data_IF_267109671574
#
_entry.id   IF_267109671574
#
_cell.length_a   1.000
_cell.length_b   1.000
_cell.length_c   1.000
_cell.angle_alpha   90.00
_cell.angle_beta   90.00
_cell.angle_gamma   90.00
#
_symmetry.space_group_name_H-M   'P 1'
#
loop_
_entity.id
_entity.type
_entity.pdbx_description
1 polymer ?
#
# COMPACT_ATOMS: atom_id res chain seq x y z
N UNK A 1 -28.33 -40.47 40.84
CA UNK A 1 -26.96 -40.15 41.01
C UNK A 1 -25.54 -40.14 40.36
N UNK A 2 -25.73 -40.55 39.45
CA UNK A 2 -24.53 -40.79 38.29
C UNK A 2 -24.53 -39.88 37.00
N UNK A 3 -25.01 -38.78 36.86
CA UNK A 3 -25.17 -38.17 35.27
C UNK A 3 -24.54 -36.61 35.86
N UNK A 4 -24.57 -36.33 36.91
CA UNK A 4 -23.93 -35.06 37.08
C UNK A 4 -21.87 -34.85 37.08
N UNK A 5 -21.59 -35.35 37.73
CA UNK A 5 -19.80 -36.02 37.85
C UNK A 5 -18.98 -36.25 36.18
N UNK A 6 -19.51 -36.32 34.90
CA UNK A 6 -19.26 -36.47 33.80
C UNK A 6 -19.05 -35.37 33.56
N UNK A 7 -20.08 -34.03 33.44
CA UNK A 7 -20.05 -32.85 33.01
C UNK A 7 -18.96 -31.49 33.43
N UNK A 8 -18.88 -32.09 34.57
CA UNK A 8 -17.45 -31.13 35.44
C UNK A 8 -16.06 -31.46 35.02
N UNK A 9 -15.84 -32.97 35.05
CA UNK A 9 -14.49 -33.29 34.34
C UNK A 9 -14.35 -32.56 33.09
N UNK A 10 -15.18 -32.68 31.99
CA UNK A 10 -15.10 -32.25 30.37
C UNK A 10 -14.82 -30.76 30.06
N UNK A 11 -15.46 -30.03 31.63
CA UNK A 11 -15.36 -28.49 31.25
C UNK A 11 -13.96 -28.04 31.80
N UNK A 12 -13.41 -28.74 33.06
CA UNK A 12 -12.06 -28.70 33.14
C UNK A 12 -10.91 -28.72 32.55
N UNK A 13 -11.40 -29.66 31.77
CA UNK A 13 -10.12 -30.11 30.38
C UNK A 13 -10.39 -29.77 29.30
N UNK A 14 -11.34 -28.50 29.36
CA UNK A 14 -11.75 -27.93 27.68
C UNK A 14 -10.79 -26.55 28.44
N UNK A 15 -11.09 -26.17 30.14
CA UNK A 15 -10.26 -24.36 30.16
C UNK A 15 -8.53 -24.76 30.42
N UNK A 16 -8.51 -26.23 31.20
CA UNK A 16 -6.51 -26.24 30.86
C UNK A 16 -6.18 -26.30 29.78
N UNK A 17 -6.75 -27.19 28.05
CA UNK A 17 -6.47 -27.00 26.79
C UNK A 17 -6.52 -25.55 26.01
N UNK A 18 -7.54 -24.82 26.97
CA UNK A 18 -7.87 -23.31 26.32
C UNK A 18 -6.39 -22.56 27.02
N UNK A 19 -6.36 -22.66 28.15
CA UNK A 19 -4.94 -21.86 29.20
C UNK A 19 -3.94 -22.34 28.41
N UNK A 20 -3.63 -23.56 27.90
CA UNK A 20 -2.32 -23.89 27.58
C UNK A 20 -1.84 -23.85 26.39
N UNK A 21 -3.43 -23.58 25.18
CA UNK A 21 -3.00 -22.84 24.14
C UNK A 21 -2.95 -21.51 24.19
N UNK A 22 -3.74 -21.16 25.26
CA UNK A 22 -3.45 -19.40 25.19
C UNK A 22 -1.56 -18.95 25.52
N UNK A 23 -0.85 -20.09 26.63
CA UNK A 23 0.13 -19.62 27.11
C UNK A 23 1.60 -19.88 25.67
N UNK A 24 1.12 -20.91 24.78
CA UNK A 24 1.99 -21.25 23.89
C UNK A 24 1.70 -20.69 22.66
N UNK A 25 0.52 -19.98 22.43
CA UNK A 25 0.84 -19.01 21.67
C UNK A 25 1.29 -17.49 22.19
N UNK A 26 1.04 -17.07 23.38
CA UNK A 26 1.58 -16.34 23.87
C UNK A 26 3.41 -16.17 24.14
N UNK A 27 3.81 -17.53 24.45
CA UNK A 27 5.10 -17.68 24.25
C UNK A 27 5.83 -17.32 23.12
N UNK A 28 5.14 -18.44 22.11
CA UNK A 28 5.96 -17.53 20.46
C UNK A 28 5.36 -16.39 19.97
N UNK A 29 5.01 -15.61 20.70
CA UNK A 29 4.74 -14.03 20.25
C UNK A 29 5.85 -13.76 20.73
N UNK A 30 6.14 -14.04 21.91
CA UNK A 30 7.07 -13.27 22.65
C UNK A 30 8.49 -13.26 22.15
N UNK A 31 8.69 -14.65 21.90
CA UNK A 31 9.89 -15.22 21.07
C UNK A 31 9.65 -14.58 19.81
N UNK A 32 9.03 -14.83 19.02
CA UNK A 32 9.10 -13.91 17.44
C UNK A 32 8.97 -11.99 17.64
N UNK A 33 8.98 -11.61 19.15
CA UNK A 33 9.13 -10.74 19.01
C UNK A 33 10.86 -10.14 19.42
N UNK A 34 10.91 -10.96 20.32
CA UNK A 34 12.15 -10.86 20.78
C UNK A 34 13.39 -11.33 19.90
N UNK A 35 13.25 -12.18 18.90
CA UNK A 35 14.11 -12.34 17.75
C UNK A 35 13.61 -11.12 16.61
N UNK A 36 12.66 -10.27 16.55
CA UNK A 36 13.03 -9.15 15.89
C UNK A 36 13.31 -7.68 16.16
N UNK A 37 13.12 -7.88 17.65
CA UNK A 37 14.03 -6.68 18.97
C UNK A 37 15.50 -7.44 18.78
N UNK A 38 15.71 -8.05 18.45
CA UNK A 38 17.01 -8.46 18.45
C UNK A 38 17.85 -7.93 17.15
N UNK A 39 17.16 -8.73 16.48
CA UNK A 39 17.57 -8.32 14.51
C UNK A 39 17.25 -7.17 14.41
N UNK A 40 17.08 -6.00 14.85
CA UNK A 40 16.81 -4.58 14.86
C UNK A 40 17.91 -3.72 16.06
N UNK A 41 18.22 -4.33 16.85
CA UNK A 41 19.33 -3.84 17.61
C UNK A 41 20.38 -4.33 17.09
N UNK A 42 20.52 -5.55 16.53
CA UNK A 42 21.77 -5.58 15.64
C UNK A 42 21.98 -5.32 14.48
N UNK A 43 21.03 -4.51 13.55
CA UNK A 43 20.84 -3.74 12.69
C UNK A 43 21.61 -2.28 12.80
N UNK A 44 20.61 -1.74 13.74
CA UNK A 44 20.98 -0.19 14.70
C UNK A 44 22.87 -0.10 14.87
N UNK A 45 23.13 -1.46 16.12
CA UNK A 45 24.64 -1.62 16.10
C UNK A 45 25.26 -1.37 14.57
N UNK A 46 25.53 -2.52 13.80
CA UNK A 46 26.04 -2.18 12.01
C UNK A 46 25.83 -0.63 11.54
N UNK A 47 24.84 -0.22 11.82
CA UNK A 47 24.90 0.78 10.85
C UNK A 47 25.17 1.99 11.82
N UNK A 48 25.23 2.30 13.02
CA UNK A 48 26.12 2.80 13.62
C UNK A 48 27.57 2.85 13.71
N UNK A 49 28.00 1.81 13.83
CA UNK A 49 29.78 1.27 13.32
C UNK A 49 30.26 1.68 12.07
N UNK A 50 29.33 1.83 10.99
CA UNK A 50 29.92 2.47 10.10
C UNK A 50 29.87 3.68 9.87
N UNK A 51 28.66 4.50 10.16
CA UNK A 51 28.47 5.94 10.64
C UNK A 51 29.47 6.29 11.73
N UNK A 52 30.09 5.61 12.46
CA UNK A 52 31.17 6.50 13.77
C UNK A 52 32.45 6.83 12.19
N UNK A 53 32.37 6.31 11.44
CA UNK A 53 33.95 6.41 10.25
C UNK A 53 33.49 7.92 9.97
N UNK A 54 34.08 8.89 9.61
CA UNK A 54 33.62 10.13 9.20
C UNK A 54 33.27 10.43 8.16
N UNK A 55 34.33 9.54 7.11
CA UNK A 55 34.42 9.35 5.19
C UNK A 55 32.81 9.22 5.22
N UNK A 56 32.61 7.98 5.70
CA UNK A 56 31.61 7.25 5.35
C UNK A 56 30.09 7.81 5.98
N UNK A 57 30.36 8.60 7.00
CA UNK A 57 28.96 10.01 7.48
C UNK A 57 29.18 10.58 6.31
N UNK A 58 29.74 11.41 6.19
CA UNK A 58 30.12 12.35 4.60
C UNK A 58 29.23 11.85 3.85
N UNK A 59 29.58 10.85 3.01
CA UNK A 59 29.08 10.11 1.68
C UNK A 59 28.03 9.84 2.65
N UNK A 60 27.37 9.42 3.22
CA UNK A 60 26.19 8.68 4.04
C UNK A 60 25.18 10.29 3.53
N UNK A 61 25.49 10.99 4.11
CA UNK A 61 24.58 12.56 4.35
C UNK A 61 24.60 13.54 2.90
N UNK A 62 25.57 13.32 2.22
CA UNK A 62 25.41 13.54 0.73
C UNK A 62 24.36 13.02 -0.05
N UNK A 63 24.18 11.75 -0.08
CA UNK A 63 23.12 10.57 -0.47
C UNK A 63 21.91 11.25 0.31
N UNK A 64 21.93 11.30 1.67
CA UNK A 64 20.64 11.99 2.54
C UNK A 64 20.11 12.91 1.83
N UNK A 65 20.79 14.03 1.72
CA UNK A 65 20.31 15.18 1.05
C UNK A 65 19.09 14.77 -0.45
N UNK A 66 19.16 13.93 -1.04
CA UNK A 66 18.50 13.82 -2.07
C UNK A 66 17.58 12.70 -1.46
N UNK A 67 17.63 11.66 -0.98
CA UNK A 67 16.78 10.26 -0.34
C UNK A 67 17.41 9.64 0.61
N UNK A 68 16.82 9.55 2.08
CA UNK A 68 17.33 8.94 2.71
C UNK A 68 17.41 7.45 3.21
N UNK A 69 15.98 6.81 2.55
CA UNK A 69 16.30 5.69 1.90
C UNK A 69 17.10 5.03 1.02
N UNK A 70 17.51 5.77 -0.11
CA UNK A 70 18.58 5.49 -0.68
C UNK A 70 20.03 5.16 -0.25
N UNK A 71 20.79 6.25 0.47
CA UNK A 71 20.96 6.19 1.70
C UNK A 71 21.70 5.30 2.25
N UNK A 72 20.75 4.97 2.96
CA UNK A 72 20.16 3.46 4.12
C UNK A 72 20.45 2.09 3.25
N UNK A 73 19.87 2.41 2.26
CA UNK A 73 20.40 1.03 0.81
C UNK A 73 21.45 1.37 1.03
N UNK A 74 22.04 1.84 0.24
CA UNK A 74 23.94 2.43 -0.21
C UNK A 74 24.66 1.84 1.06
N UNK A 75 24.45 2.47 1.87
CA UNK A 75 25.06 1.83 3.17
C UNK A 75 24.69 0.86 3.57
N UNK A 76 24.06 -0.20 3.81
CA UNK A 76 23.68 -1.38 4.16
C UNK A 76 24.57 -2.39 3.01
N UNK A 77 24.53 -2.04 1.50
CA UNK A 77 24.98 -2.86 0.79
C UNK A 77 26.96 -2.60 0.41
N UNK A 78 26.73 -1.58 0.99
CA UNK A 78 28.28 -1.49 1.20
C UNK A 78 29.11 -2.23 2.30
N UNK A 79 28.29 -2.32 3.61
CA UNK A 79 28.79 -2.98 4.63
C UNK A 79 28.66 -4.06 4.40
N UNK A 80 27.52 -5.00 3.69
CA UNK A 80 27.44 -5.95 3.32
C UNK A 80 28.37 -6.27 2.14
N UNK A 81 29.17 -5.71 1.06
CA UNK A 81 29.63 -5.86 0.22
C UNK A 81 31.46 -6.50 0.52
N UNK A 82 31.46 -5.26 1.90
CA UNK A 82 33.01 -5.07 2.56
C UNK A 82 33.24 -6.33 3.38
N UNK A 83 31.80 -7.30 4.43
CA UNK A 83 31.66 -8.16 5.12
C UNK A 83 32.28 -9.39 3.89
N UNK A 84 31.54 -9.43 2.75
CA UNK A 84 32.05 -10.61 2.47
C UNK A 84 33.01 -10.97 1.41
N UNK A 85 34.04 -10.09 1.23
CA UNK A 85 34.67 -9.97 0.85
C UNK A 85 36.05 -9.42 1.88
N UNK A 86 35.39 -9.37 3.08
CA UNK A 86 36.29 -10.00 4.47
C UNK A 86 37.50 -8.42 4.46
N UNK A 87 37.05 -6.92 4.25
CA UNK A 87 37.47 -6.18 3.92
C UNK A 87 37.12 -4.92 5.03
N UNK A 88 37.15 -3.56 5.14
CA UNK A 88 36.94 -2.52 5.89
C UNK A 88 36.34 -2.06 4.43
N UNK A 89 35.52 -0.83 4.69
CA UNK A 89 35.53 0.26 3.40
C UNK A 89 36.63 1.30 3.04
N UNK A 90 37.41 1.05 4.35
CA UNK A 90 38.70 1.96 3.90
C UNK A 90 39.87 1.16 3.47
N UNK A 91 40.29 0.01 3.39
CA UNK A 91 41.14 -1.34 2.87
C UNK A 91 40.14 -0.64 1.07
N UNK A 92 38.78 -0.62 0.87
CA UNK A 92 38.54 -0.98 -0.54
C UNK A 92 38.77 0.16 -1.41
N UNK A 93 38.48 1.42 -0.53
CA UNK A 93 39.62 2.74 -1.33
C UNK A 93 41.16 2.37 -1.19
N UNK A 94 41.67 1.82 -0.61
CA UNK A 94 43.28 1.91 -0.38
C UNK A 94 43.37 1.03 -1.68
N UNK A 95 42.52 -0.01 -2.20
CA UNK A 95 42.92 -0.93 -3.24
C UNK A 95 42.39 -0.18 -4.53
N UNK A 96 41.22 0.80 -4.53
CA UNK A 96 41.08 1.72 -5.48
C UNK A 96 41.98 2.53 -6.16
N UNK A 97 42.44 2.92 -5.23
CA UNK A 97 43.74 4.20 -5.09
C UNK A 97 45.07 3.58 -5.79
N UNK A 98 45.22 2.27 -5.35
CA UNK A 98 46.63 1.49 -5.93
C UNK A 98 46.28 1.11 -7.21
N UNK A 99 45.36 0.12 -7.26
CA UNK A 99 44.81 -0.65 -8.17
C UNK A 99 43.26 -0.73 -8.91
N UNK A 100 42.42 0.07 -9.76
CA UNK A 100 41.58 0.47 -9.75
C UNK A 100 41.05 -1.17 -10.79
N UNK A 101 42.22 -1.97 -11.43
CA UNK A 101 41.65 -2.89 -12.10
C UNK A 101 41.16 -4.12 -11.19
N UNK A 102 41.86 -4.44 -9.83
CA UNK A 102 41.89 -5.37 -8.83
C UNK A 102 40.16 -5.22 -8.42
N UNK A 103 39.83 -4.03 -8.17
CA UNK A 103 38.41 -3.38 -7.64
C UNK A 103 37.35 -3.94 -8.45
N UNK A 104 37.81 -4.01 -9.84
CA UNK A 104 37.20 -3.88 -11.01
C UNK A 104 36.72 -5.70 -11.16
N UNK A 105 38.01 -6.39 -10.91
CA UNK A 105 37.99 -7.74 -10.81
C UNK A 105 37.03 -8.60 -9.97
N UNK A 106 37.09 -7.75 -8.71
CA UNK A 106 36.74 -8.07 -7.21
C UNK A 106 34.71 -7.51 -7.64
N UNK A 107 34.11 -6.64 -7.91
CA UNK A 107 33.48 -6.50 -8.43
C UNK A 107 32.53 -7.56 -9.47
N UNK A 108 33.44 -7.97 -10.41
CA UNK A 108 33.21 -9.04 -11.25
C UNK A 108 32.89 -10.54 -10.69
N UNK A 109 33.96 -11.33 -10.18
CA UNK A 109 33.86 -12.05 -8.72
C UNK A 109 32.60 -12.33 -8.27
N UNK A 110 32.49 -11.07 -7.38
CA UNK A 110 31.25 -10.66 -6.59
C UNK A 110 29.85 -11.20 -6.92
N UNK A 111 29.73 -10.19 -8.10
CA UNK A 111 28.44 -10.36 -8.88
C UNK A 111 28.66 -11.97 -9.71
N UNK A 112 29.28 -12.67 -10.09
CA UNK A 112 29.83 -14.30 -10.41
C UNK A 112 29.13 -14.82 -9.39
N UNK A 113 29.60 -14.72 -8.08
CA UNK A 113 29.10 -15.50 -6.71
C UNK A 113 27.40 -14.92 -6.92
N UNK A 114 27.45 -13.87 -6.78
CA UNK A 114 25.80 -13.39 -6.43
C UNK A 114 24.88 -14.41 -7.39
N UNK A 115 25.43 -14.23 -8.72
CA UNK A 115 24.74 -15.01 -9.95
C UNK A 115 24.42 -16.89 -9.55
N UNK A 116 25.32 -17.27 -9.31
CA UNK A 116 25.16 -18.82 -8.96
C UNK A 116 24.39 -18.81 -7.55
N UNK A 117 24.15 -17.81 -7.05
CA UNK A 117 23.37 -18.14 -5.37
C UNK A 117 21.98 -17.50 -5.93
N UNK A 118 21.60 -17.41 -6.95
CA UNK A 118 20.84 -17.05 -7.53
C UNK A 118 19.82 -15.63 -6.86
N UNK A 119 20.52 -14.61 -6.70
CA UNK A 119 20.08 -13.26 -6.19
C UNK A 119 19.73 -12.64 -7.29
N UNK A 120 18.82 -11.87 -7.34
CA UNK A 120 18.27 -11.14 -8.30
C UNK A 120 18.74 -9.72 -9.17
N UNK A 121 18.47 -9.58 -10.52
CA UNK A 121 19.45 -8.88 -10.85
C UNK A 121 19.29 -7.85 -10.39
N UNK A 122 18.26 -6.89 -10.31
CA UNK A 122 18.75 -5.85 -9.42
C UNK A 122 18.75 -5.69 -8.04
N UNK A 123 19.12 -6.48 -7.34
CA UNK A 123 19.88 -7.20 -6.02
C UNK A 123 21.16 -6.66 -6.19
N UNK A 124 21.35 -7.37 -7.19
CA UNK A 124 23.12 -7.18 -7.95
C UNK A 124 23.50 -5.77 -8.03
N UNK A 125 22.89 -5.48 -8.82
CA UNK A 125 22.97 -4.37 -9.45
C UNK A 125 23.13 -2.82 -8.18
N UNK A 126 22.35 -2.95 -7.53
CA UNK A 126 22.30 -2.08 -6.08
C UNK A 126 23.47 -2.43 -5.48
N UNK A 127 24.24 -3.60 -5.18
CA UNK A 127 25.02 -3.50 -4.71
C UNK A 127 26.27 -3.28 -5.17
N UNK A 128 26.33 -3.34 -6.83
CA UNK A 128 27.51 -3.29 -7.87
C UNK A 128 27.55 -1.28 -7.79
N UNK A 129 26.19 -0.18 -7.64
CA UNK A 129 25.99 0.81 -7.57
C UNK A 129 26.32 1.10 -6.15
N UNK A 130 26.50 0.75 -5.33
CA UNK A 130 26.95 1.30 -3.49
C UNK A 130 27.99 1.32 -3.41
N UNK A 131 28.85 0.55 -4.26
CA UNK A 131 30.56 0.51 -4.02
C UNK A 131 31.06 1.31 -5.08
N UNK A 132 30.50 1.51 -6.26
CA UNK A 132 31.06 2.63 -7.19
C UNK A 132 30.70 3.62 -6.52
N UNK A 133 29.27 4.10 -5.64
CA UNK A 133 29.24 5.05 -5.38
C UNK A 133 30.46 5.77 -4.12
N UNK A 134 30.63 4.63 -3.37
CA UNK A 134 31.30 5.13 -2.63
C UNK A 134 32.65 5.37 -3.01
N UNK A 135 33.39 4.32 -3.73
CA UNK A 135 34.81 4.48 -4.80
C UNK A 135 34.41 6.01 -5.25
N UNK A 136 33.52 6.80 -6.25
CA UNK A 136 33.41 7.92 -6.41
C UNK A 136 33.61 9.18 -5.80
N UNK A 137 33.29 9.01 -4.48
CA UNK A 137 32.80 9.68 -3.32
C UNK A 137 35.06 10.29 -2.78
N UNK A 138 35.67 9.14 -3.54
CA UNK A 138 37.34 9.44 -2.86
C UNK A 138 37.70 10.12 -5.12
N UNK A 139 36.80 10.05 -5.56
CA UNK A 139 37.27 10.42 -7.06
C UNK A 139 37.67 9.32 -8.07
N UNK A 140 37.51 7.75 -7.21
CA UNK A 140 37.84 6.84 -7.74
C UNK A 140 37.28 6.51 -9.13
N UNK A 141 37.40 6.49 -10.20
CA UNK A 141 36.42 5.46 -11.08
C UNK A 141 36.60 4.26 -11.40
N UNK A 142 36.04 3.55 -11.66
CA UNK A 142 35.79 2.25 -12.21
C UNK A 142 35.38 2.06 -13.70
N UNK A 143 36.23 2.65 -14.33
CA UNK A 143 36.19 2.78 -15.60
C UNK A 143 35.05 1.53 -16.65
N UNK A 144 35.88 0.22 -15.58
CA UNK A 144 35.53 -1.17 -16.89
C UNK A 144 33.86 -1.42 -17.00
N UNK A 145 33.17 -1.44 -17.93
CA UNK A 145 31.49 -1.53 -17.83
C UNK A 145 31.52 -3.26 -17.44
N UNK A 146 30.97 -3.10 -16.07
CA UNK A 146 30.63 -4.29 -15.64
C UNK A 146 29.59 -5.12 -16.15
N UNK A 147 29.09 -6.01 -16.89
CA UNK A 147 27.81 -6.52 -17.27
C UNK A 147 27.03 -7.48 -16.28
N UNK A 148 25.77 -7.51 -15.45
CA UNK A 148 25.28 -8.36 -15.04
C UNK A 148 23.89 -8.67 -15.97
N UNK A 149 24.19 -10.21 -15.76
CA UNK A 149 22.80 -11.01 -16.23
C UNK A 149 21.34 -10.67 -16.16
N UNK A 150 20.49 -10.33 -17.46
CA UNK A 150 19.25 -10.17 -17.32
C UNK A 150 19.04 -8.72 -16.10
N UNK A 151 19.62 -7.74 -16.37
CA UNK A 151 19.65 -6.84 -15.55
C UNK A 151 18.47 -6.10 -15.65
N UNK A 152 17.89 -6.26 -16.88
CA UNK A 152 16.86 -5.73 -17.47
C UNK A 152 15.30 -6.74 -17.09
N UNK A 153 15.24 -7.25 -17.02
CA UNK A 153 14.12 -8.25 -16.06
C UNK A 153 13.48 -7.27 -15.19
N UNK A 154 11.99 -7.64 -15.62
CA UNK A 154 11.22 -7.00 -13.98
C UNK A 154 11.66 -7.95 -13.14
N UNK A 155 12.13 -8.12 -11.88
CA UNK A 155 11.44 -8.88 -10.96
C UNK A 155 9.89 -8.73 -10.52
N UNK A 156 9.83 -9.96 -10.96
CA UNK A 156 8.12 -10.22 -10.84
C UNK A 156 8.55 -11.71 -9.86
N UNK A 157 7.76 -11.75 -8.65
CA UNK A 157 7.39 -12.82 -7.73
C UNK A 157 6.82 -13.56 -7.93
N UNK A 158 6.95 -14.73 -8.08
CA UNK A 158 5.77 -16.05 -8.37
C UNK A 158 4.14 -15.43 -8.18
N UNK A 159 3.36 -15.73 -9.56
CA UNK A 159 2.31 -15.18 -9.40
C UNK A 159 1.80 -14.12 -9.09
N UNK A 160 2.74 -12.70 -9.09
CA UNK A 160 2.62 -11.40 -8.87
C UNK A 160 2.24 -10.78 -10.22
N UNK A 161 0.70 -10.28 -10.00
CA UNK A 161 0.07 -9.24 -10.80
C UNK A 161 -0.56 -8.54 -10.57
N UNK A 162 -1.57 -7.70 -11.46
CA UNK A 162 -2.53 -6.45 -11.00
C UNK A 162 -3.23 -7.47 -9.85
N UNK A 163 -4.12 -7.40 -9.28
CA UNK A 163 -5.47 -7.93 -8.97
C UNK A 163 -6.78 -7.49 -9.93
N UNK A 164 -7.41 -8.65 -9.80
CA UNK A 164 -8.59 -8.71 -10.43
C UNK A 164 -10.00 -7.69 -9.33
N UNK A 165 -10.71 -7.09 -9.91
CA UNK A 165 -12.23 -6.54 -8.81
C UNK A 165 -12.36 -7.25 -7.43
N UNK A 166 -12.74 -8.75 -7.91
CA UNK A 166 -13.35 -9.77 -7.04
C UNK A 166 -11.85 -10.75 -6.39
N UNK A 167 -10.63 -10.07 -6.49
CA UNK A 167 -9.70 -10.41 -5.10
C UNK A 167 -9.34 -9.10 -4.59
N UNK A 168 -9.53 -7.73 -5.23
CA UNK A 168 -9.72 -6.63 -4.64
C UNK A 168 -10.99 -6.45 -3.64
N UNK A 169 -12.23 -7.09 -3.79
CA UNK A 169 -12.71 -7.25 -2.76
C UNK A 169 -12.80 -8.18 -1.50
N UNK A 170 -12.38 -9.27 -1.94
CA UNK A 170 -11.72 -10.58 -1.12
C UNK A 170 -11.05 -9.96 -0.33
N UNK A 171 -9.85 -9.05 -0.59
CA UNK A 171 -9.21 -8.03 0.29
C UNK A 171 -9.82 -7.31 1.30
N UNK A 172 -10.91 -6.21 1.07
CA UNK A 172 -11.44 -5.78 1.62
C UNK A 172 -12.64 -6.05 2.63
N UNK A 173 -12.55 -7.59 2.37
CA UNK A 173 -13.88 -7.98 3.06
C UNK A 173 -12.83 -8.60 4.11
N UNK A 174 -11.34 -9.39 4.32
CA UNK A 174 -11.06 -9.56 4.97
C UNK A 174 -10.05 -8.37 5.88
N UNK A 175 -9.78 -7.27 5.79
CA UNK A 175 -9.21 -6.18 5.76
C UNK A 175 -9.65 -6.15 7.41
N UNK A 176 -8.90 -5.57 8.45
CA UNK A 176 -9.19 -4.82 9.52
C UNK A 176 -9.81 -3.59 8.88
N UNK A 177 -10.15 -2.13 9.66
CA UNK A 177 -10.33 -1.16 9.39
C UNK A 177 -9.31 -0.36 8.97
N UNK A 178 -8.13 -0.12 9.51
CA UNK A 178 -7.24 0.26 8.74
C UNK A 178 -6.23 -0.05 7.55
N UNK A 179 -6.16 -1.81 7.84
CA UNK A 179 -6.05 -2.20 6.18
C UNK A 179 -6.96 -1.73 5.15
N UNK A 180 -8.38 -1.97 5.78
CA UNK A 180 -9.46 -1.32 4.49
C UNK A 180 -8.78 0.02 4.27
N UNK A 181 -8.34 1.03 5.05
CA UNK A 181 -8.22 2.52 4.56
C UNK A 181 -7.38 2.51 3.79
N UNK A 182 -6.10 1.32 4.36
CA UNK A 182 -5.06 1.63 3.28
C UNK A 182 -5.41 0.87 2.26
N UNK A 183 -5.95 -0.11 2.14
CA UNK A 183 -6.05 -0.41 0.91
C UNK A 183 -6.88 0.07 -0.37
N UNK A 184 -8.15 1.26 -0.01
CA UNK A 184 -8.58 2.21 -0.37
C UNK A 184 -7.54 3.10 -1.23
N UNK A 185 -6.88 3.95 -0.21
CA UNK A 185 -5.88 5.11 -0.43
C UNK A 185 -4.89 4.59 -1.36
N UNK A 186 -4.56 2.98 -1.19
CA UNK A 186 -3.41 2.49 -2.42
C UNK A 186 -3.83 1.83 -3.53
N UNK A 187 -5.01 1.39 -3.68
CA UNK A 187 -5.64 0.96 -4.90
C UNK A 187 -7.27 1.32 -5.39
N UNK A 188 -7.54 2.55 -4.59
CA UNK A 188 -8.72 3.26 -4.93
C UNK A 188 -8.50 4.60 -5.34
N UNK A 189 -7.39 5.69 -4.46
CA UNK A 189 -6.82 6.73 -4.96
C UNK A 189 -5.23 6.66 -5.54
N UNK A 190 -4.50 5.24 -5.90
CA UNK A 190 -3.28 5.57 -6.40
C UNK A 190 -2.02 5.76 -5.61
N UNK A 191 -1.99 6.11 -4.13
CA UNK A 191 -1.28 6.94 -3.26
C UNK A 191 0.24 5.48 -2.79
N UNK A 192 0.93 6.10 -2.87
CA UNK A 192 2.38 4.80 -2.70
C UNK A 192 1.99 4.96 -1.05
N UNK A 193 2.79 3.34 -0.54
CA UNK A 193 2.62 3.62 1.13
C UNK A 193 3.40 4.46 1.76
N UNK A 194 4.49 5.27 0.96
CA UNK A 194 5.09 6.11 1.77
C UNK A 194 4.36 7.51 2.03
N UNK A 195 3.00 8.06 1.26
CA UNK A 195 2.17 9.24 1.48
C UNK A 195 1.52 9.24 3.07
N UNK A 196 1.41 7.80 2.73
CA UNK A 196 0.50 7.28 4.59
C UNK A 196 1.49 7.71 5.55
N UNK A 197 2.73 7.10 5.59
CA UNK A 197 3.65 7.19 6.44
C UNK A 197 5.00 7.20 6.07
N UNK A 198 5.76 8.14 6.39
CA UNK A 198 7.27 8.11 5.77
C UNK A 198 8.36 7.24 6.53
N UNK A 199 9.39 7.23 6.09
CA UNK A 199 9.99 6.02 6.61
C UNK A 199 10.68 5.79 7.72
N UNK A 200 10.57 7.29 8.08
CA UNK A 200 10.91 7.67 9.60
C UNK A 200 9.87 7.46 10.59
N UNK A 201 8.51 7.67 10.48
CA UNK A 201 7.45 8.44 10.97
C UNK A 201 7.31 9.35 11.21
N UNK A 202 7.65 10.36 10.85
CA UNK A 202 7.86 11.72 10.84
C UNK A 202 7.19 12.48 10.39
N UNK A 203 6.03 12.33 9.44
CA UNK A 203 5.18 12.97 8.59
C UNK A 203 4.35 11.59 7.38
N UNK A 204 3.28 12.25 6.94
CA UNK A 204 2.09 11.14 6.35
C UNK A 204 0.98 11.77 6.39
N UNK A 205 -0.04 11.30 5.50
CA UNK A 205 -1.31 12.22 5.22
C UNK A 205 -2.09 12.88 5.93
N UNK A 206 -2.30 13.84 6.53
CA UNK A 206 -3.09 14.34 7.43
C UNK A 206 -4.76 14.62 6.90
N UNK A 207 -5.50 14.51 7.94
CA UNK A 207 -6.91 14.77 7.84
C UNK A 207 -7.32 16.46 6.38
N UNK A 208 -5.95 17.26 7.37
CA UNK A 208 -6.28 18.46 6.56
C UNK A 208 -5.74 18.55 4.87
N UNK A 209 -5.52 17.13 4.84
CA UNK A 209 -4.71 16.98 3.24
C UNK A 209 -6.11 16.22 2.59
N UNK A 210 -7.43 16.38 3.21
CA UNK A 210 -8.58 15.82 2.81
C UNK A 210 -9.87 17.22 3.01
N UNK A 211 -9.74 17.79 1.50
CA UNK A 211 -10.19 18.96 1.76
C UNK A 211 -11.99 18.85 1.79
N UNK A 212 -12.37 17.73 1.46
CA UNK A 212 -13.80 17.44 1.31
C UNK A 212 -14.12 16.81 2.98
N UNK A 213 -13.29 16.72 3.86
CA UNK A 213 -13.39 15.71 5.05
C UNK A 213 -13.90 16.89 5.98
N UNK A 214 -14.96 16.05 6.47
CA UNK A 214 -15.51 17.40 7.91
C UNK A 214 -15.63 16.61 8.82
N UNK A 215 -15.15 16.88 10.23
CA UNK A 215 -15.19 16.59 11.52
C UNK A 215 -16.44 17.26 12.53
N UNK A 216 -17.54 16.81 12.41
CA UNK A 216 -18.82 17.44 12.89
C UNK A 216 -19.18 16.59 14.21
N UNK A 217 -19.09 16.98 15.53
CA UNK A 217 -19.84 16.06 16.43
C UNK A 217 -19.15 14.62 16.70
N UNK A 218 -18.08 14.83 16.15
CA UNK A 218 -17.34 13.55 16.95
C UNK A 218 -17.80 12.40 15.30
N UNK A 219 -17.97 12.72 14.79
CA UNK A 219 -18.59 12.48 12.91
C UNK A 219 -17.27 12.73 11.74
N UNK A 220 -17.10 11.39 11.42
CA UNK A 220 -16.47 11.98 10.19
C UNK A 220 -16.96 11.90 9.03
N UNK A 221 -17.30 12.54 7.58
CA UNK A 221 -18.45 12.83 6.95
C UNK A 221 -17.30 13.27 5.61
N UNK A 222 -17.51 12.56 4.20
CA UNK A 222 -17.13 13.78 2.86
C UNK A 222 -18.14 14.51 2.74
N UNK A 223 -18.02 15.80 2.47
CA UNK A 223 -19.25 16.85 1.62
C UNK A 223 -19.16 16.13 0.35
N UNK A 224 -18.08 15.46 -0.35
CA UNK A 224 -18.35 15.57 -1.62
C UNK A 224 -17.24 14.03 -2.05
N UNK A 225 -18.06 13.46 -3.07
CA UNK A 225 -17.55 12.23 -3.49
C UNK A 225 -17.26 12.04 -5.55
N UNK A 226 -16.27 11.74 -5.57
CA UNK A 226 -14.99 11.60 -5.57
C UNK A 226 -14.42 12.40 -4.70
N UNK A 227 -13.79 12.03 -3.32
CA UNK A 227 -13.20 13.15 -2.51
C UNK A 227 -11.39 13.41 -3.05
N UNK A 228 -11.29 14.55 -2.79
CA UNK A 228 -10.26 15.07 -3.26
C UNK A 228 -9.05 14.96 -1.91
N UNK A 229 -7.79 13.91 -2.40
CA UNK A 229 -6.80 13.93 -1.31
C UNK A 229 -5.06 14.65 -2.04
N UNK A 230 -4.78 15.62 -1.40
CA UNK A 230 -4.05 16.50 -1.81
C UNK A 230 -2.10 15.86 -1.31
N UNK A 231 -1.87 15.19 -1.98
CA UNK A 231 -0.34 14.92 -1.91
C UNK A 231 0.62 15.61 -1.65
N UNK A 232 1.32 16.24 -0.42
CA UNK A 232 2.20 17.36 0.15
C UNK A 232 3.94 17.21 -1.00
N UNK A 233 4.66 18.05 -1.18
CA UNK A 233 5.46 17.82 -1.44
C UNK A 233 6.89 16.97 -0.74
N UNK A 234 6.63 17.63 0.17
CA UNK A 234 7.40 16.30 1.60
C UNK A 234 6.55 14.93 1.54
N UNK A 235 5.65 14.50 0.75
CA UNK A 235 5.12 13.13 0.69
C UNK A 235 5.67 12.75 -0.83
N UNK A 236 5.63 13.48 -2.18
CA UNK A 236 5.85 13.35 -2.86
C UNK A 236 7.34 12.45 -3.64
N UNK A 237 7.53 10.93 -4.02
CA UNK A 237 8.69 11.15 -4.50
C UNK A 237 9.21 11.50 -5.79
N UNK A 238 8.43 12.26 -6.32
CA UNK A 238 8.64 13.41 -7.32
C UNK A 238 9.39 14.68 -6.93
N UNK A 239 8.86 15.06 -5.63
CA UNK A 239 9.04 16.07 -5.09
C UNK A 239 8.09 17.45 -5.73
N UNK A 240 7.38 17.38 -6.22
CA UNK A 240 6.31 18.51 -6.19
C UNK A 240 4.75 17.58 -5.56
N UNK A 241 3.91 19.29 -5.37
CA UNK A 241 2.95 18.70 -4.71
C UNK A 241 1.74 17.96 -6.01
N UNK A 242 0.94 17.34 -5.72
CA UNK A 242 -0.09 16.98 -6.66
C UNK A 242 -1.18 16.41 -6.21
N UNK A 243 -2.39 16.06 -6.60
CA UNK A 243 -3.85 15.44 -5.79
C UNK A 243 -4.41 14.26 -6.74
N UNK A 244 -5.01 13.50 -6.13
CA UNK A 244 -5.80 12.63 -6.65
C UNK A 244 -7.44 12.45 -6.09
N UNK A 245 -8.40 11.26 -6.08
CA UNK A 245 -9.15 11.39 -5.65
C UNK A 245 -9.38 9.96 -5.85
N UNK A 246 -10.39 9.73 -4.32
CA UNK A 246 -10.73 8.44 -3.60
C UNK A 246 -12.13 8.52 -4.20
N UNK A 247 -12.24 7.35 -4.52
CA UNK A 247 -13.88 6.59 -5.13
C UNK A 247 -14.53 6.95 -4.02
N UNK A 248 -16.45 6.65 -4.43
CA UNK A 248 -17.43 6.96 -3.19
C UNK A 248 -17.22 5.26 -2.28
N UNK A 249 -16.92 4.00 -2.93
CA UNK A 249 -16.44 2.91 -2.09
C UNK A 249 -15.15 3.21 -1.08
N UNK A 250 -14.37 3.45 -1.64
CA UNK A 250 -12.85 4.19 -1.14
C UNK A 250 -13.21 5.11 0.32
N UNK A 251 -14.14 6.05 -0.14
CA UNK A 251 -14.33 7.15 1.01
C UNK A 251 -14.79 6.51 2.34
N UNK A 252 -15.97 5.58 1.70
CA UNK A 252 -16.73 4.98 2.98
C UNK A 252 -15.58 4.23 3.74
N UNK A 253 -15.10 2.94 3.17
CA UNK A 253 -13.86 2.44 3.77
C UNK A 253 -12.63 3.38 4.87
N UNK A 254 -12.52 4.36 4.44
CA UNK A 254 -11.94 5.39 5.24
C UNK A 254 -12.56 6.39 6.49
N UNK A 255 -13.55 6.42 5.83
CA UNK A 255 -14.84 7.28 7.25
C UNK A 255 -15.11 6.03 8.29
N UNK A 256 -15.03 4.65 7.88
CA UNK A 256 -15.43 3.58 9.03
C UNK A 256 -14.10 3.40 10.02
N UNK A 257 -13.18 3.69 9.46
CA UNK A 257 -11.57 3.34 9.83
C UNK A 257 -11.54 5.04 11.05
N UNK A 258 -12.11 6.30 10.39
CA UNK A 258 -12.21 7.16 11.02
C UNK A 258 -12.88 7.66 12.31
N UNK A 259 -14.45 6.98 12.26
CA UNK A 259 -15.45 6.94 13.06
C UNK A 259 -14.72 5.98 13.80
N UNK A 260 -14.30 4.65 13.70
CA UNK A 260 -13.80 3.87 14.83
C UNK A 260 -13.13 4.36 15.88
N UNK A 261 -12.04 5.38 15.28
CA UNK A 261 -10.93 5.86 16.13
C UNK A 261 -11.60 6.59 16.93
N UNK A 262 -12.71 7.68 16.35
CA UNK A 262 -13.73 8.67 17.22
C UNK A 262 -13.72 7.98 18.61
N UNK A 263 -14.63 6.56 18.16
CA UNK A 263 -15.57 5.53 19.00
C UNK A 263 -14.27 5.70 20.06
N UNK A 264 -13.50 4.97 19.92
CA UNK A 264 -12.27 4.49 20.74
C UNK A 264 -11.72 5.96 21.68
N UNK A 265 -12.18 7.21 21.31
CA UNK A 265 -12.21 8.69 22.02
C UNK A 265 -11.21 9.12 21.70
N UNK A 266 -10.11 8.77 20.38
CA UNK A 266 -9.45 9.90 19.54
C UNK A 266 -10.06 10.79 19.21
N UNK A 267 -9.67 12.36 19.60
CA UNK A 267 -10.08 13.49 19.32
C UNK A 267 -9.22 13.85 17.55
N UNK A 268 -9.77 13.88 16.47
CA UNK A 268 -9.24 13.72 15.33
C UNK A 268 -8.72 15.76 15.18
N UNK A 269 -7.95 16.04 14.97
CA UNK A 269 -7.47 17.63 14.32
C UNK A 269 -7.46 17.36 13.01
N UNK A 270 -6.94 18.83 12.15
CA UNK A 270 -6.15 18.98 10.96
C UNK A 270 -4.95 18.25 10.99
N UNK A 271 -4.01 18.45 11.92
CA UNK A 271 -2.66 17.51 12.01
C UNK A 271 -2.86 16.17 12.63
N UNK A 272 -4.04 15.53 12.94
CA UNK A 272 -3.96 13.96 12.97
C UNK A 272 -4.17 13.41 11.76
N UNK A 273 -3.21 12.20 11.87
CA UNK A 273 -2.96 11.57 10.39
C UNK A 273 -4.01 10.86 9.86
N UNK A 274 -4.08 10.36 9.18
CA UNK A 274 -5.55 9.58 8.53
C UNK A 274 -4.87 8.38 8.82
N UNK A 275 -3.94 7.76 9.03
CA UNK A 275 -3.32 6.51 9.11
C UNK A 275 -2.48 6.17 10.55
N UNK A 276 -2.95 6.11 11.40
CA UNK A 276 -1.78 6.31 12.85
C UNK A 276 -2.25 4.65 13.39
N UNK A 277 -1.20 5.05 14.44
CA UNK A 277 -0.78 3.60 15.39
C UNK A 277 -2.14 3.35 16.10
N UNK A 278 -1.84 2.19 16.43
CA UNK A 278 -3.32 1.87 17.34
C UNK A 278 -3.20 2.16 18.71
N UNK A 279 -4.48 2.76 19.26
CA UNK A 279 -3.83 3.53 20.58
C UNK A 279 -4.11 2.46 21.72
N UNK A 280 -4.85 1.34 21.29
CA UNK A 280 -4.29 0.61 22.80
C UNK A 280 -3.14 0.00 22.94
N UNK A 281 -1.90 0.26 21.74
CA UNK A 281 -0.46 0.21 22.02
C UNK A 281 0.31 1.36 23.00
N UNK A 282 -0.64 1.99 23.14
CA UNK A 282 0.39 3.39 24.00
C UNK A 282 0.70 2.96 24.93
N UNK A 283 -0.16 2.61 25.82
CA UNK A 283 0.13 1.51 27.28
C UNK A 283 1.20 1.19 27.54
N UNK A 284 1.80 0.28 26.15
CA UNK A 284 3.05 -0.40 26.20
C UNK A 284 4.39 0.45 25.87
N UNK A 285 4.16 1.40 25.77
CA UNK A 285 5.28 2.60 24.85
C UNK A 285 6.15 2.90 25.71
N UNK A 286 7.33 2.79 26.32
CA UNK A 286 8.21 3.29 27.29
C UNK A 286 8.14 5.07 26.60
N UNK A 287 9.03 5.78 27.61
CA UNK A 287 8.66 7.23 27.59
C UNK A 287 9.41 7.78 26.64
N UNK A 288 9.61 7.13 25.30
CA UNK A 288 10.35 7.44 23.76
C UNK A 288 8.66 8.51 23.06
N UNK A 289 9.52 9.62 22.78
CA UNK A 289 8.14 10.26 22.22
C UNK A 289 7.47 9.59 21.46
N UNK A 290 6.16 9.74 21.20
CA UNK A 290 4.84 8.88 20.76
C UNK A 290 4.95 9.46 19.36
N UNK A 291 5.37 8.49 18.23
CA UNK A 291 5.65 8.84 16.84
C UNK A 291 3.97 9.01 16.19
N UNK A 292 3.76 9.96 15.76
CA UNK A 292 2.22 10.34 15.62
C UNK A 292 2.09 9.33 14.47
N UNK A 293 2.78 9.39 13.60
CA UNK A 293 2.78 8.65 11.75
C UNK A 293 3.33 6.80 12.39
N UNK A 294 2.84 6.03 11.29
CA UNK A 294 3.21 5.26 11.07
C UNK A 294 4.23 4.96 9.90
N UNK A 295 5.14 4.57 10.29
CA UNK A 295 6.31 4.14 8.65
C UNK A 295 5.63 3.38 7.75
N UNK A 296 6.51 3.63 6.77
CA UNK A 296 6.10 2.78 5.15
C UNK A 296 6.10 1.14 5.82
N UNK A 297 6.89 0.93 6.56
CA UNK A 297 7.22 -0.45 6.07
C UNK A 297 6.19 -1.30 7.09
N UNK A 298 5.32 -0.48 8.45
CA UNK A 298 4.25 -1.25 9.13
C UNK A 298 3.29 -0.82 7.95
N UNK A 299 3.09 -0.30 7.86
CA UNK A 299 1.72 0.64 6.64
C UNK A 299 2.21 -0.67 5.31
N UNK A 300 2.94 -0.99 4.66
CA UNK A 300 3.07 -2.51 4.27
C UNK A 300 2.99 -4.12 4.54
N UNK A 301 3.58 -3.90 5.70
CA UNK A 301 3.28 -5.11 6.56
C UNK A 301 1.52 -5.25 6.61
N UNK A 302 1.01 -3.94 7.19
CA UNK A 302 -0.81 -4.86 7.71
C UNK A 302 -1.50 -5.43 6.45
N UNK A 303 -0.76 -4.25 5.01
CA UNK A 303 -1.53 -5.11 3.74
C UNK A 303 -0.86 -6.27 3.15
N UNK A 304 0.23 -6.86 3.73
CA UNK A 304 1.06 -7.98 3.04
C UNK A 304 0.35 -9.38 4.21
N UNK A 305 -0.06 -8.89 5.80
CA UNK A 305 -0.81 -9.64 6.21
C UNK A 305 -2.31 -9.57 5.75
N UNK A 306 -3.08 -8.99 5.66
CA UNK A 306 -4.03 -8.96 5.02
C UNK A 306 -4.35 -9.79 3.37
N UNK A 307 -3.18 -9.62 3.07
CA UNK A 307 -3.00 -10.23 0.98
C UNK A 307 -3.35 -12.19 1.59
N UNK A 308 -2.07 -12.43 2.99
CA UNK A 308 -1.87 -13.26 3.08
C UNK A 308 -3.08 -14.25 3.83
N UNK A 309 -2.74 -15.94 3.74
CA UNK A 309 -1.89 -16.67 2.94
C UNK A 309 -2.16 -17.25 1.17
N UNK A 310 -3.23 -16.30 1.30
CA UNK A 310 -3.45 -16.65 -0.49
C UNK A 310 -3.11 -15.92 -1.57
N UNK A 311 -2.61 -14.30 -1.54
CA UNK A 311 -2.12 -13.70 -2.08
C UNK A 311 -0.87 -12.93 -1.53
N UNK A 312 0.93 -13.71 -2.26
CA UNK A 312 2.09 -13.36 -1.96
C UNK A 312 2.56 -12.07 -2.63
N UNK A 313 1.45 -11.36 -3.17
CA UNK A 313 2.03 -9.86 -3.87
C UNK A 313 2.51 -9.13 -2.63
N UNK A 314 3.61 -7.95 -3.25
CA UNK A 314 4.34 -6.87 -2.56
C UNK A 314 2.65 -5.63 -2.83
N UNK A 315 2.63 -5.07 -1.79
CA UNK A 315 1.35 -3.86 -1.78
C UNK A 315 1.25 -3.45 -2.82
N UNK A 316 2.64 -2.99 -3.52
CA UNK A 316 2.64 -2.24 -4.51
C UNK A 316 1.50 -2.69 -5.97
N UNK A 317 1.17 -3.39 -6.04
CA UNK A 317 0.23 -4.13 -6.54
C UNK A 317 -1.18 -3.23 -6.46
N UNK A 318 -1.73 -3.13 -5.47
CA UNK A 318 -2.39 -2.19 -5.52
C UNK A 318 -2.89 -0.84 -6.20
N UNK A 319 -1.66 -0.38 -6.14
CA UNK A 319 -1.49 1.01 -7.02
C UNK A 319 -1.13 0.47 -8.51
N UNK A 320 -1.04 -0.58 -8.97
CA UNK A 320 -0.84 -0.77 -10.17
C UNK A 320 -2.07 -1.28 -10.74
N UNK A 321 -3.54 -1.93 -9.95
CA UNK A 321 -4.16 -1.92 -9.65
C UNK A 321 -4.98 -0.60 -10.72
N UNK A 322 -4.98 0.65 -9.16
CA UNK A 322 -5.46 2.19 -9.82
C UNK A 322 -5.30 2.21 -11.33
N UNK A 323 -3.78 2.50 -11.78
CA UNK A 323 -3.72 2.45 -12.91
C UNK A 323 -4.04 1.76 -13.68
N UNK A 324 -3.84 0.34 -13.91
CA UNK A 324 -4.52 -0.18 -15.24
C UNK A 324 -5.97 0.03 -15.03
N UNK A 325 -6.78 0.41 -13.94
CA UNK A 325 -8.31 0.58 -14.23
C UNK A 325 -8.41 1.98 -14.96
N UNK A 326 -7.51 2.88 -14.45
CA UNK A 326 -7.07 4.21 -15.17
C UNK A 326 -7.16 4.22 -16.69
N UNK A 327 -6.06 3.10 -16.75
CA UNK A 327 -5.55 3.14 -18.05
C UNK A 327 -6.55 2.51 -19.56
N UNK A 328 -7.55 1.58 -18.59
CA UNK A 328 -9.08 0.69 -18.85
C UNK A 328 -9.90 2.06 -19.31
N UNK A 329 -9.91 2.99 -18.84
CA UNK A 329 -11.03 4.18 -18.47
C UNK A 329 -10.27 5.06 -19.77
N UNK A 330 -9.09 5.17 -19.63
CA UNK A 330 -8.34 6.13 -20.87
C UNK A 330 -8.32 5.78 -22.45
N UNK A 331 -8.15 4.33 -22.47
CA UNK A 331 -9.11 3.46 -23.41
C UNK A 331 -10.01 3.78 -23.85
N UNK A 332 -10.86 3.82 -23.39
CA UNK A 332 -12.67 4.34 -23.39
C UNK A 332 -12.90 5.76 -23.81
N UNK A 333 -11.79 6.64 -23.42
CA UNK A 333 -11.86 7.93 -23.87
C UNK A 333 -12.92 8.81 -22.45
N UNK A 334 -12.33 8.21 -21.13
CA UNK A 334 -13.20 9.19 -20.07
C UNK A 334 -12.38 9.78 -19.06
N UNK A 335 -11.06 9.40 -19.38
CA UNK A 335 -9.88 10.26 -18.85
C UNK A 335 -9.00 10.52 -20.03
N UNK A 336 -8.42 11.86 -19.75
CA UNK A 336 -7.01 12.28 -20.17
C UNK A 336 -5.91 11.81 -19.94
N UNK A 337 -4.73 10.93 -21.31
CA UNK A 337 -3.81 10.67 -20.38
C UNK A 337 -2.67 11.50 -19.82
N UNK A 338 -3.13 12.48 -19.72
CA UNK A 338 -2.27 13.90 -18.51
C UNK A 338 -2.93 13.60 -17.24
N UNK A 339 -4.18 13.65 -17.24
CA UNK A 339 -4.76 13.36 -16.12
C UNK A 339 -4.35 11.77 -14.91
N UNK A 340 -4.39 11.12 -15.95
CA UNK A 340 -4.13 9.38 -15.26
C UNK A 340 -2.28 9.93 -14.83
N UNK A 341 -1.78 10.39 -15.68
CA UNK A 341 -0.15 10.46 -15.12
C UNK A 341 -0.08 11.53 -14.09
N UNK A 342 -0.98 12.92 -13.91
CA UNK A 342 -1.21 13.58 -12.39
C UNK A 342 -1.37 13.02 -11.70
N UNK A 343 -2.17 11.93 -11.38
CA UNK A 343 -3.16 11.34 -10.24
C UNK A 343 -2.08 10.13 -9.55
N UNK A 344 -1.35 9.65 -10.83
CA UNK A 344 -0.20 8.85 -10.24
C UNK A 344 1.15 9.85 -9.81
N UNK A 345 0.95 10.94 -9.56
CA UNK A 345 2.28 11.62 -9.45
C UNK A 345 3.40 11.34 -10.10
N UNK A 346 2.70 11.29 -11.18
CA UNK A 346 4.30 10.93 -12.32
C UNK A 346 4.83 11.97 -12.98
N UNK A 347 6.20 12.47 -12.65
CA UNK A 347 6.16 13.66 -13.60
C UNK A 347 6.18 13.32 -15.27
N UNK A 348 5.12 13.50 -15.30
CA UNK A 348 4.65 13.50 -16.93
C UNK A 348 5.45 14.37 -17.58
N UNK A 349 5.03 14.75 -18.97
CA UNK A 349 5.30 15.22 -20.23
C UNK A 349 5.69 16.78 -20.14
N UNK A 350 6.49 17.53 -20.92
CA UNK A 350 7.32 18.97 -20.51
C UNK A 350 5.84 19.90 -19.79
N UNK A 351 4.47 20.00 -20.24
CA UNK A 351 3.47 20.28 -20.55
C UNK A 351 2.55 20.04 -18.84
N UNK A 352 2.71 18.98 -18.15
CA UNK A 352 2.77 18.50 -16.77
C UNK A 352 3.73 19.64 -15.75
N UNK A 353 4.76 19.78 -15.93
CA UNK A 353 5.87 20.55 -15.39
C UNK A 353 5.69 21.57 -15.55
N UNK A 354 5.15 22.53 -17.23
CA UNK A 354 4.79 24.16 -16.92
C UNK A 354 3.11 24.40 -16.08
N UNK A 355 1.81 23.04 -16.13
CA UNK A 355 0.84 23.41 -15.66
C UNK A 355 1.56 23.13 -14.13
N UNK A 356 2.11 22.22 -13.44
CA UNK A 356 1.63 21.90 -12.02
C UNK A 356 2.66 22.79 -11.06
N UNK A 357 3.71 23.03 -12.21
CA UNK A 357 5.71 24.03 -11.32
C UNK A 357 4.65 25.21 -10.77
N UNK A 358 3.74 25.99 -10.86
CA UNK A 358 3.02 27.17 -10.41
C UNK A 358 2.19 26.75 -8.94
N UNK A 359 2.22 25.52 -8.59
CA UNK A 359 1.07 25.36 -7.36
C UNK A 359 -0.02 25.17 -7.38
N UNK A 360 -0.47 25.55 -8.04
CA UNK A 360 -2.16 26.06 -7.99
C UNK A 360 -2.67 25.99 -9.52
N UNK A 361 -3.50 25.22 -9.97
CA UNK A 361 -4.66 24.48 -11.17
C UNK A 361 -5.20 25.66 -11.27
N UNK A 362 -5.90 26.18 -12.53
CA UNK A 362 -7.23 27.15 -12.50
C UNK A 362 -8.17 25.65 -11.93
N UNK A 363 -9.33 26.76 -11.29
CA UNK A 363 -10.57 25.67 -11.06
C UNK A 363 -11.10 25.15 -12.18
N UNK A 364 -11.31 25.95 -13.28
CA UNK A 364 -11.84 25.57 -14.41
C UNK A 364 -11.09 23.81 -14.98
N UNK A 365 -9.88 23.74 -14.46
CA UNK A 365 -9.18 22.56 -14.89
C UNK A 365 -9.33 21.46 -13.97
N UNK A 366 -9.43 22.19 -12.47
CA UNK A 366 -9.53 21.08 -11.82
C UNK A 366 -10.90 20.71 -11.44
N UNK A 367 -11.85 21.47 -11.67
CA UNK A 367 -13.11 21.25 -12.33
C UNK A 367 -13.18 19.75 -13.17
N UNK A 368 -12.71 20.02 -14.44
CA UNK A 368 -12.21 19.28 -15.50
C UNK A 368 -11.88 17.52 -14.97
N UNK A 369 -10.57 17.67 -14.05
CA UNK A 369 -10.45 16.77 -13.68
C UNK A 369 -10.91 15.63 -12.72
N UNK A 370 -12.04 16.46 -11.81
CA UNK A 370 -12.59 15.88 -11.25
C UNK A 370 -13.75 14.97 -11.50
N UNK A 371 -14.67 15.98 -12.99
CA UNK A 371 -15.09 15.44 -13.79
C UNK A 371 -14.72 14.22 -14.86
N UNK A 372 -13.68 14.52 -15.20
CA UNK A 372 -13.16 12.78 -15.70
C UNK A 372 -12.78 11.46 -14.79
N UNK A 373 -12.31 12.08 -13.09
CA UNK A 373 -12.45 10.93 -12.57
C UNK A 373 -13.50 10.16 -11.78
N UNK A 374 -14.65 11.16 -12.05
CA UNK A 374 -16.09 11.09 -11.79
C UNK A 374 -16.45 9.90 -12.73
N UNK A 375 -16.39 9.84 -13.97
CA UNK A 375 -16.34 9.05 -14.74
C UNK A 375 -15.54 7.47 -15.06
N UNK A 376 -14.57 7.63 -14.30
CA UNK A 376 -13.47 6.60 -14.27
C UNK A 376 -14.40 5.62 -12.70
N UNK A 377 -14.79 6.03 -11.83
CA UNK A 377 -15.35 5.62 -10.67
C UNK A 377 -16.04 4.04 -10.95
N UNK A 378 -16.49 4.03 -12.41
CA UNK A 378 -17.43 2.20 -13.04
C UNK A 378 -15.77 1.19 -13.23
N UNK A 379 -14.93 1.86 -13.29
CA UNK A 379 -13.67 0.71 -13.40
C UNK A 379 -13.21 0.98 -11.75
N UNK A 380 -13.14 1.34 -10.61
CA UNK A 380 -12.39 1.47 -10.20
C UNK A 380 -13.51 0.66 -8.49
N UNK A 381 -14.87 1.28 -8.53
CA UNK A 381 -15.78 0.16 -7.99
C UNK A 381 -16.60 -0.49 -8.79
N UNK A 382 -16.61 -1.29 -8.46
CA UNK A 382 -16.95 -2.66 -9.06
C UNK A 382 -17.82 -3.30 -8.40
N UNK A 383 -17.74 -3.14 -6.40
CA UNK A 383 -18.42 -3.35 -5.83
C UNK A 383 -20.24 -2.81 -6.25
N UNK A 384 -19.93 -1.85 -6.65
CA UNK A 384 -21.56 -1.24 -6.85
C UNK A 384 -22.24 -1.85 -7.90
N UNK A 385 -21.69 -2.43 -9.02
CA UNK A 385 -22.34 -2.51 -10.21
C UNK A 385 -22.91 -4.08 -9.87
N UNK A 386 -22.82 -4.95 -9.33
CA UNK A 386 -23.28 -6.09 -8.55
C UNK A 386 -24.51 -5.60 -7.83
N UNK A 387 -24.89 -4.20 -7.57
CA UNK A 387 -25.95 -3.68 -7.30
C UNK A 387 -27.02 -3.02 -8.36
N UNK A 388 -26.49 -2.60 -9.60
CA UNK A 388 -26.99 -2.42 -11.04
C UNK A 388 -27.41 -3.52 -11.44
N UNK A 389 -27.02 -5.13 -11.39
CA UNK A 389 -27.00 -6.21 -12.24
C UNK A 389 -28.14 -6.66 -11.78
N UNK A 390 -28.35 -6.60 -10.22
CA UNK A 390 -29.83 -6.76 -9.46
C UNK A 390 -31.00 -6.07 -11.08
N UNK A 391 -31.77 -7.01 -11.74
CA UNK A 391 -32.53 -6.36 -12.40
C UNK A 391 -33.56 -6.17 -11.77
N UNK A 392 -34.41 -4.79 -11.66
CA UNK A 392 -35.28 -4.60 -10.88
C UNK A 392 -36.49 -5.65 -11.33
N UNK A 393 -36.30 -6.40 -11.38
CA UNK A 393 -37.73 -7.80 -11.20
C UNK A 393 -39.13 -7.33 -10.67
N UNK A 394 -39.71 -6.36 -11.42
CA UNK A 394 -40.82 -5.83 -10.38
C UNK A 394 -41.63 -7.47 -11.01
N UNK A 395 -41.99 -7.64 -9.54
CA UNK A 395 -43.06 -8.80 -9.20
C UNK A 395 -44.29 -7.98 -9.01
N UNK A 396 -45.44 -8.97 -9.54
CA UNK A 396 -46.79 -8.43 -9.21
C UNK A 396 -47.66 -9.81 -8.66
N UNK A 397 -48.74 -9.48 -8.37
CA UNK A 397 -49.38 -10.60 -8.18
C UNK A 397 -51.12 -10.13 -8.28
N UNK A 398 -51.35 -10.77 -9.44
CA UNK A 398 -52.30 -10.69 -10.52
C UNK A 398 -53.52 -11.88 -10.54
N UNK A 399 -54.68 -11.56 -10.77
CA UNK A 399 -55.75 -12.83 -11.19
C UNK A 399 -55.12 -13.49 -12.17
N UNK A 400 -55.91 -14.73 -12.68
CA UNK A 400 -55.73 -15.28 -13.98
C UNK A 400 -56.26 -14.65 -15.29
N UNK A 401 -57.47 -13.53 -14.93
CA UNK A 401 -57.54 -12.79 -16.78
C UNK A 401 -57.01 -11.17 -16.54
N UNK A 402 -56.36 -11.15 -15.23
CA UNK A 402 -55.47 -9.89 -15.39
C UNK A 402 -53.88 -10.29 -16.52
N UNK A 403 -53.90 -11.96 -15.97
CA UNK A 403 -52.64 -12.11 -16.35
C UNK A 403 -52.37 -12.53 -18.01
N UNK A 404 -53.58 -12.75 -18.19
CA UNK A 404 -53.61 -13.47 -19.73
C UNK A 404 -53.65 -11.92 -20.81
N UNK A 405 -53.78 -11.03 -20.22
CA UNK A 405 -53.35 -9.86 -20.81
C UNK A 405 -52.19 -9.13 -20.60
N UNK A 406 -51.33 -9.35 -19.67
CA UNK A 406 -49.66 -8.40 -19.16
C UNK A 406 -49.09 -9.86 -19.99
N UNK A 407 -49.63 -10.96 -19.86
CA UNK A 407 -48.22 -11.61 -20.75
C UNK A 407 -48.21 -10.79 -22.09
N UNK A 408 -48.94 -10.55 -23.24
CA UNK A 408 -48.91 -9.69 -24.06
C UNK A 408 -48.00 -8.38 -23.84
N UNK A 409 -47.74 -8.33 -23.00
CA UNK A 409 -46.82 -6.89 -22.18
C UNK A 409 -45.60 -7.52 -21.73
N UNK A 410 -44.96 -8.63 -21.91
CA UNK A 410 -43.81 -9.15 -21.88
C UNK A 410 -43.68 -9.73 -20.35
N UNK A 411 -45.05 -9.83 -19.63
CA UNK A 411 -44.62 -10.31 -18.12
C UNK A 411 -44.70 -11.76 -17.94
N UNK A 412 -44.06 -12.15 -17.39
CA UNK A 412 -43.20 -13.60 -16.86
C UNK A 412 -44.12 -14.62 -15.91
N UNK A 413 -44.84 -15.45 -15.88
CA UNK A 413 -45.18 -16.53 -14.87
C UNK A 413 -44.22 -17.03 -14.33
N UNK A 414 -44.42 -16.80 -12.75
CA UNK A 414 -43.56 -17.03 -11.82
C UNK A 414 -44.39 -18.63 -10.74
N UNK A 415 -45.11 -18.23 -10.57
CA UNK A 415 -45.74 -19.23 -9.54
C UNK A 415 -47.35 -18.84 -9.17
N UNK A 416 -48.17 -19.96 -8.90
CA UNK A 416 -49.49 -19.88 -8.46
C UNK A 416 -49.60 -19.64 -7.14
N UNK A 417 -50.32 -18.60 -6.34
CA UNK A 417 -50.52 -18.37 -4.54
C UNK A 417 -51.69 -19.89 -4.44
N UNK A 418 -51.64 -20.26 -3.16
CA UNK A 418 -52.57 -21.12 -2.81
C UNK A 418 -54.32 -20.75 -2.73
N UNK A 419 -54.38 -19.41 -3.32
CA UNK A 419 -55.91 -18.59 -2.84
C UNK A 419 -56.07 -18.49 -4.99
N UNK A 420 -55.35 -18.95 -5.83
CA UNK A 420 -55.33 -18.88 -6.78
C UNK A 420 -54.99 -17.61 -7.81
N UNK A 421 -54.14 -16.96 -6.96
CA UNK A 421 -53.47 -15.83 -7.76
C UNK A 421 -52.25 -15.84 -7.77
N UNK A 422 -52.00 -15.63 -9.48
CA UNK A 422 -50.58 -15.94 -10.15
C UNK A 422 -49.63 -14.69 -9.65
N UNK A 423 -48.54 -14.85 -9.25
CA UNK A 423 -47.34 -14.14 -9.41
C UNK A 423 -46.45 -13.83 -10.66
N UNK A 424 -46.48 -12.67 -11.15
CA UNK A 424 -45.73 -12.62 -12.64
C UNK A 424 -44.19 -12.01 -12.26
N UNK A 425 -43.71 -11.65 -13.37
CA UNK A 425 -42.21 -10.71 -13.17
C UNK A 425 -42.20 -10.48 -14.45
N UNK A 426 -41.79 -8.85 -14.40
CA UNK A 426 -41.71 -8.63 -15.69
C UNK A 426 -39.48 -7.80 -16.17
N UNK A 427 -39.26 -8.41 -16.97
CA UNK A 427 -37.73 -8.05 -17.16
C UNK A 427 -37.63 -6.56 -17.81
N UNK A 428 -37.84 -5.42 -17.23
CA UNK A 428 -37.61 -4.11 -17.61
C UNK A 428 -36.30 -3.98 -18.43
N UNK A 429 -36.16 -4.12 -19.76
CA UNK A 429 -34.68 -3.73 -20.48
C UNK A 429 -34.59 -2.39 -20.57
N UNK A 430 -33.30 -1.63 -20.71
CA UNK A 430 -33.39 -0.91 -20.59
C UNK A 430 -33.51 -0.18 -21.79
N UNK A 431 -33.71 0.48 -22.55
CA UNK A 431 -34.16 1.06 -23.70
C UNK A 431 -32.67 2.22 -24.05
#
# INVERSE_FOLDING_TARGET
MMKTVNTINSLAIVDEVRTNVRSDVGKKLTQEQSQITTAKQNRITKKGNLLSNQDILRWYDNLARSSVVTAEVRLRKLGKFCENNKMTPKELIELGLRDPRAVADLLEDNITTMEKKRYAPQYIKTVVTAVKSWLHHFDIEVKRRIKIANVDATPTLVDERVPEASELTELFNRANLRAGAVISLMGKAGLRPQVLGNHNATDGLMIQDLPELEVIHGIARFTKTPARVIIRRTLSKAGHKYFSFITETGAEKILAYLNQRMIDGEILSPESPVIAPFSKYKRFRGKNEEKKFLCTAIIERDVRLTMRPRFKWRPYVLRAFFDTQLLIAESRGKIAHDFRVFFMGHTGSMEAKYTTNKSILPKALTDEMYTSFKKCQEFLDYETNTKQDEEITKQRVVTPEEFEKLVTEGWQFLGTLPNGKIVIKNRQGLD
#
